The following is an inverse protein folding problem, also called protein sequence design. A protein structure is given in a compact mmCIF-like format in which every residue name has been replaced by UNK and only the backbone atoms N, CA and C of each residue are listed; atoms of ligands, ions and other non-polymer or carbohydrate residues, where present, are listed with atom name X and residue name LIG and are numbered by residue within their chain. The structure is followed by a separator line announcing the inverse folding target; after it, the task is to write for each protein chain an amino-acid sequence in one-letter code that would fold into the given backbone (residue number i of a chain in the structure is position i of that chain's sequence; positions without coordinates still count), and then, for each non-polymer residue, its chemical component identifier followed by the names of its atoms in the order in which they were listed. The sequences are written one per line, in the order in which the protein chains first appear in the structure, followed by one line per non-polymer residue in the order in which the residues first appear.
data_IF_681929164002
#
_entry.id   IF_681929164002
#
_cell.length_a   1.000
_cell.length_b   1.000
_cell.length_c   1.000
_cell.angle_alpha   90.00
_cell.angle_beta   90.00
_cell.angle_gamma   90.00
#
_symmetry.space_group_name_H-M   'P 1'
#
loop_
_entity.id
_entity.type
_entity.pdbx_description
1 polymer ?
#
# COMPACT_ATOMS: atom_id res chain seq x y z
N UNK A 1 12.17 -0.22 -12.07
CA UNK A 1 10.76 0.35 -12.69
C UNK A 1 9.63 0.23 -11.91
N UNK A 2 9.23 1.70 -11.57
CA UNK A 2 8.13 2.12 -11.15
C UNK A 2 6.66 1.74 -11.86
N UNK A 3 6.15 0.91 -10.95
CA UNK A 3 4.69 0.46 -11.49
C UNK A 3 3.50 1.29 -11.32
N UNK A 4 2.83 1.70 -12.50
CA UNK A 4 1.77 2.56 -12.26
C UNK A 4 0.70 1.82 -12.34
N UNK A 5 -0.62 1.90 -11.63
CA UNK A 5 -1.66 1.43 -11.29
C UNK A 5 -2.72 2.08 -12.37
N UNK A 6 -3.31 1.63 -13.54
CA UNK A 6 -5.01 2.22 -13.70
C UNK A 6 -6.31 1.86 -12.94
N UNK A 7 -6.51 0.79 -13.11
CA UNK A 7 -7.87 -0.07 -12.65
C UNK A 7 -7.67 -0.91 -12.56
N UNK A 8 -8.82 -2.01 -12.01
CA UNK A 8 -9.13 -2.84 -11.25
C UNK A 8 -8.51 -4.42 -11.36
N UNK A 9 -8.42 -4.07 -12.71
CA UNK A 9 -8.19 -5.29 -13.61
C UNK A 9 -6.65 -5.32 -13.69
N UNK A 10 -5.95 -4.68 -13.67
CA UNK A 10 -4.54 -4.59 -13.73
C UNK A 10 -3.94 -5.11 -12.63
N UNK A 11 -4.77 -5.20 -11.15
CA UNK A 11 -4.36 -5.80 -9.76
C UNK A 11 -4.19 -7.22 -10.08
N UNK A 12 -5.25 -7.79 -10.72
CA UNK A 12 -5.28 -9.44 -10.48
C UNK A 12 -4.18 -9.82 -11.67
N UNK A 13 -3.88 -9.17 -12.52
CA UNK A 13 -3.20 -10.03 -13.73
C UNK A 13 -2.14 -9.67 -13.18
N UNK A 14 -0.95 -9.12 -12.24
CA UNK A 14 -0.11 -9.05 -11.54
C UNK A 14 0.02 -9.60 -10.08
N UNK A 15 -0.38 -9.77 -9.50
CA UNK A 15 -0.90 -10.87 -8.55
C UNK A 15 -0.49 -11.71 -9.06
N UNK A 16 -1.41 -12.58 -9.87
CA UNK A 16 -1.22 -13.65 -10.85
C UNK A 16 0.34 -14.11 -11.38
N UNK A 17 0.80 -13.28 -11.92
CA UNK A 17 2.33 -13.01 -12.84
C UNK A 17 3.20 -12.98 -11.40
N UNK A 18 3.35 -12.72 -10.49
CA UNK A 18 4.18 -12.63 -9.48
C UNK A 18 4.31 -13.96 -8.24
N UNK A 19 2.92 -13.99 -8.83
CA UNK A 19 2.73 -15.33 -7.32
C UNK A 19 3.32 -16.74 -8.51
N UNK A 20 2.82 -16.53 -9.87
CA UNK A 20 3.34 -17.45 -11.16
C UNK A 20 5.16 -17.72 -10.85
N UNK A 21 5.59 -16.32 -10.99
CA UNK A 21 7.11 -16.30 -11.05
C UNK A 21 7.43 -16.82 -9.57
N UNK A 22 7.12 -16.62 -8.26
CA UNK A 22 7.83 -16.94 -7.36
C UNK A 22 7.45 -18.75 -7.01
N UNK A 23 6.69 -19.62 -8.00
CA UNK A 23 6.35 -20.90 -7.88
C UNK A 23 5.67 -20.97 -6.43
N UNK A 24 4.97 -20.24 -5.80
CA UNK A 24 3.94 -20.19 -4.86
C UNK A 24 2.59 -21.00 -5.26
N UNK A 25 2.64 -22.11 -5.31
CA UNK A 25 1.14 -22.53 -5.59
C UNK A 25 0.24 -21.85 -4.63
N UNK A 26 -1.09 -21.50 -5.07
CA UNK A 26 -1.87 -20.90 -4.29
C UNK A 26 -2.63 -21.69 -3.52
N UNK A 27 -2.56 -21.43 -2.28
CA UNK A 27 -3.43 -22.58 -1.40
C UNK A 27 -4.37 -21.72 -1.27
N UNK A 28 -5.48 -21.84 -2.29
CA UNK A 28 -6.92 -21.50 -2.03
C UNK A 28 -7.04 -22.53 -0.65
N UNK A 29 -8.28 -21.34 0.12
CA UNK A 29 -9.21 -21.72 1.12
C UNK A 29 -10.17 -22.69 0.79
N UNK A 30 -10.12 -23.94 1.28
CA UNK A 30 -11.19 -25.03 0.38
C UNK A 30 -12.71 -24.75 -0.21
N UNK A 31 -12.90 -24.54 -1.50
CA UNK A 31 -13.97 -24.12 -2.23
C UNK A 31 -14.42 -25.65 -2.76
N UNK A 32 -15.37 -26.22 -2.37
CA UNK A 32 -15.54 -27.57 -2.90
C UNK A 32 -15.68 -27.74 -4.51
N UNK A 33 -15.58 -28.61 -5.66
CA UNK A 33 -15.23 -28.92 -6.61
C UNK A 33 -16.57 -28.54 -7.27
N UNK A 34 -18.07 -28.53 -6.58
CA UNK A 34 -18.94 -27.70 -7.19
C UNK A 34 -19.30 -25.84 -7.21
N UNK A 35 -18.17 -25.12 -6.41
CA UNK A 35 -18.14 -23.14 -6.36
C UNK A 35 -19.18 -23.12 -6.15
N UNK A 36 -20.16 -23.83 -4.97
CA UNK A 36 -21.18 -23.15 -3.63
C UNK A 36 -20.41 -23.03 -2.49
N UNK A 37 -20.57 -22.19 -2.32
CA UNK A 37 -20.37 -21.46 -0.79
C UNK A 37 -21.81 -22.44 0.20
N UNK A 38 -21.36 -23.42 0.95
CA UNK A 38 -22.00 -23.92 1.33
C UNK A 38 -23.16 -22.86 2.70
N UNK A 39 -24.34 -22.23 2.01
CA UNK A 39 -24.65 -21.42 2.81
C UNK A 39 -25.10 -22.07 4.84
N UNK A 40 -24.20 -21.33 5.55
CA UNK A 40 -24.71 -21.77 6.69
C UNK A 40 -26.53 -22.00 6.97
N UNK A 41 -26.68 -22.94 7.72
CA UNK A 41 -28.24 -23.32 7.06
C UNK A 41 -28.82 -21.92 8.23
N UNK A 42 -30.18 -22.21 8.81
CA UNK A 42 -31.15 -21.18 9.65
C UNK A 42 -30.23 -21.57 11.00
N UNK A 43 -29.28 -21.19 11.06
CA UNK A 43 -28.50 -20.85 12.01
C UNK A 43 -28.68 -19.73 12.96
N UNK A 44 -29.64 -19.03 13.76
CA UNK A 44 -29.37 -17.89 14.37
C UNK A 44 -27.99 -17.37 14.88
N UNK A 45 -27.48 -18.04 15.58
CA UNK A 45 -26.36 -17.69 15.97
C UNK A 45 -25.38 -16.75 14.90
N UNK A 46 -25.49 -17.53 13.44
CA UNK A 46 -24.70 -17.17 11.85
C UNK A 46 -25.35 -15.87 11.53
N UNK A 47 -26.65 -15.87 11.54
CA UNK A 47 -26.86 -14.52 11.12
C UNK A 47 -27.10 -13.27 11.86
N UNK A 48 -26.90 -13.56 13.90
CA UNK A 48 -26.68 -12.66 14.53
C UNK A 48 -25.70 -12.38 14.31
N UNK A 49 -24.54 -12.58 14.20
CA UNK A 49 -23.04 -12.14 13.62
C UNK A 49 -22.73 -11.97 12.39
N UNK A 50 -23.33 -12.36 11.39
CA UNK A 50 -23.41 -11.31 10.05
C UNK A 50 -24.12 -9.86 10.51
N UNK A 51 -25.29 -10.25 11.51
CA UNK A 51 -25.59 -8.61 11.24
C UNK A 51 -24.92 -7.25 12.30
N UNK A 52 -24.18 -8.34 13.02
CA UNK A 52 -23.07 -7.66 14.34
C UNK A 52 -22.25 -7.10 13.39
N UNK A 53 -21.25 -7.99 12.35
CA UNK A 53 -20.48 -7.58 11.72
C UNK A 53 -21.15 -6.16 10.58
N UNK A 54 -21.95 -6.43 10.00
CA UNK A 54 -22.75 -5.16 9.18
C UNK A 54 -22.82 -4.19 9.57
N UNK A 55 -23.14 -4.20 11.39
CA UNK A 55 -23.42 -2.86 12.37
C UNK A 55 -21.66 -2.72 12.41
N UNK A 56 -20.97 -3.06 12.79
CA UNK A 56 -19.79 -2.65 13.44
C UNK A 56 -19.24 -2.16 11.62
N UNK A 57 -19.38 -2.17 10.38
CA UNK A 57 -19.36 -1.94 9.06
C UNK A 57 -19.68 -0.26 9.35
N UNK A 58 -20.63 -0.62 9.26
CA UNK A 58 -21.64 1.01 9.23
C UNK A 58 -20.89 2.11 9.84
N UNK A 59 -20.93 1.66 11.57
CA UNK A 59 -20.13 2.30 12.72
C UNK A 59 -18.96 2.99 11.85
N UNK A 60 -17.78 1.88 11.47
CA UNK A 60 -16.92 2.19 10.90
C UNK A 60 -16.70 3.75 9.98
N UNK A 61 -17.92 2.85 8.58
CA UNK A 61 -18.16 3.92 7.96
C UNK A 61 -18.40 5.20 8.11
N UNK A 62 -19.26 5.41 9.26
CA UNK A 62 -19.61 6.82 9.87
C UNK A 62 -18.61 7.27 10.34
N UNK A 63 -17.67 6.98 10.98
CA UNK A 63 -16.45 7.11 11.91
C UNK A 63 -15.34 7.78 10.97
N UNK A 64 -15.52 6.94 9.78
CA UNK A 64 -14.33 7.37 8.59
C UNK A 64 -14.98 8.50 8.23
N UNK A 65 -16.02 9.10 7.53
CA UNK A 65 -16.76 9.95 7.10
C UNK A 65 -16.78 11.18 7.76
N UNK A 66 -16.96 11.32 9.45
CA UNK A 66 -16.81 12.46 10.67
C UNK A 66 -15.20 12.48 10.29
N UNK A 67 -14.21 11.54 10.55
CA UNK A 67 -13.08 12.56 9.98
C UNK A 67 -12.64 13.06 9.33
N UNK A 68 -13.00 12.58 7.56
CA UNK A 68 -13.00 13.15 6.25
C UNK A 68 -13.63 14.74 6.29
N UNK A 69 -14.86 14.94 6.94
CA UNK A 69 -15.44 16.34 7.40
C UNK A 69 -14.73 17.21 8.28
N UNK A 70 -14.23 16.58 8.98
CA UNK A 70 -13.18 17.54 10.30
C UNK A 70 -11.96 17.85 9.33
N UNK A 71 -12.10 17.24 8.28
CA UNK A 71 -10.32 17.67 7.87
C UNK A 71 -9.26 16.97 8.27
N UNK A 72 -9.71 15.55 8.61
CA UNK A 72 -8.42 15.22 9.92
C UNK A 72 -8.05 13.96 8.80
N UNK A 73 -8.13 14.14 7.72
CA UNK A 73 -8.25 13.00 6.80
C UNK A 73 -8.27 13.53 5.45
N UNK A 74 -7.04 13.43 4.49
CA UNK A 74 -7.50 13.39 2.79
C UNK A 74 -8.88 12.64 2.88
N UNK A 75 -9.53 12.50 1.85
CA UNK A 75 -10.57 11.65 1.16
C UNK A 75 -9.92 10.69 -0.33
N UNK A 76 -9.62 9.63 0.11
CA UNK A 76 -8.87 8.77 -0.94
C UNK A 76 -9.78 8.48 -1.83
N UNK A 77 -11.08 8.55 -1.81
CA UNK A 77 -11.94 7.65 -2.77
C UNK A 77 -11.52 8.73 -4.25
N UNK A 78 -10.96 9.56 -4.36
CA UNK A 78 -10.61 10.16 -5.64
C UNK A 78 -9.25 10.19 -5.84
N UNK A 79 -8.90 9.24 -5.61
CA UNK A 79 -7.01 8.79 -6.01
C UNK A 79 -7.48 7.63 -7.01
N UNK A 80 -7.00 7.95 -8.54
CA UNK A 80 -7.07 7.57 -9.42
C UNK A 80 -5.99 6.80 -10.32
N UNK A 81 -4.75 7.57 -9.32
CA UNK A 81 -3.60 7.25 -9.72
C UNK A 81 -2.59 6.80 -8.50
N UNK A 82 -2.06 5.12 -8.04
CA UNK A 82 -1.20 4.92 -7.05
C UNK A 82 0.29 4.78 -7.66
N UNK A 83 0.88 5.09 -7.00
CA UNK A 83 2.08 5.65 -7.50
C UNK A 83 3.24 4.55 -6.52
N UNK A 84 3.30 3.54 -6.65
CA UNK A 84 4.08 2.52 -6.07
C UNK A 84 5.99 2.32 -6.11
N UNK A 85 6.51 2.60 -4.78
CA UNK A 85 7.75 2.73 -4.81
C UNK A 85 8.12 1.85 -3.97
N UNK A 86 8.79 0.51 -4.59
CA UNK A 86 9.02 -0.66 -4.03
C UNK A 86 10.93 -0.05 -2.95
N UNK A 87 10.78 -0.41 -1.82
CA UNK A 87 12.04 -0.14 -1.27
C UNK A 87 13.12 -1.64 -1.74
N UNK A 88 14.14 -0.75 -1.59
CA UNK A 88 15.13 -1.59 -2.09
C UNK A 88 16.70 -2.02 -1.03
N UNK A 89 16.46 -2.14 0.41
CA UNK A 89 16.92 -2.10 1.40
C UNK A 89 17.71 -1.24 2.03
N UNK A 90 18.17 -1.14 2.71
CA UNK A 90 19.45 0.20 3.40
C UNK A 90 20.35 0.10 2.04
N UNK A 91 20.39 1.90 2.46
CA UNK A 91 21.53 2.37 1.68
C UNK A 91 22.78 2.47 2.28
N UNK A 92 23.94 2.57 1.05
CA UNK A 92 25.17 2.39 1.66
C UNK A 92 25.48 3.98 2.55
N UNK A 93 26.81 3.97 2.33
CA UNK A 93 27.62 5.43 3.14
C UNK A 93 27.51 6.60 1.69
N UNK A 94 26.64 8.01 1.88
CA UNK A 94 26.22 8.11 1.10
C UNK A 94 24.88 8.58 0.31
N UNK A 95 24.42 7.62 0.74
CA UNK A 95 22.91 7.21 0.02
C UNK A 95 22.10 8.13 1.23
N UNK A 96 20.66 8.37 0.61
CA UNK A 96 19.54 9.29 1.21
C UNK A 96 18.97 8.49 2.34
N UNK A 97 19.77 7.63 2.74
CA UNK A 97 18.88 6.69 4.02
C UNK A 97 18.27 5.36 2.75
N UNK A 98 18.30 5.14 1.28
CA UNK A 98 17.87 4.13 0.67
C UNK A 98 18.77 3.69 -0.43
N UNK A 99 18.71 3.13 -1.18
CA UNK A 99 20.28 2.51 -2.01
C UNK A 99 19.80 3.43 -3.42
N UNK A 100 20.49 3.84 -4.30
CA UNK A 100 21.03 3.96 -5.67
C UNK A 100 19.43 3.86 -6.47
N UNK A 101 19.09 2.50 -6.66
CA UNK A 101 17.99 1.78 -7.40
C UNK A 101 16.83 1.97 -6.69
N UNK A 102 16.37 2.64 -5.49
CA UNK A 102 15.53 2.64 -4.71
C UNK A 102 15.15 4.82 -5.32
N UNK A 103 16.22 5.40 -5.16
CA UNK A 103 16.28 6.37 -5.50
C UNK A 103 15.81 6.66 -6.70
N UNK A 104 16.00 5.77 -8.05
CA UNK A 104 15.65 6.41 -9.52
C UNK A 104 14.57 5.37 -9.90
N UNK A 105 14.05 4.66 -8.63
CA UNK A 105 11.95 4.64 -8.51
C UNK A 105 11.56 5.91 -8.55
N UNK A 106 12.14 6.14 -7.19
CA UNK A 106 11.52 7.48 -6.41
C UNK A 106 11.66 8.33 -7.60
N UNK A 107 12.25 8.67 -8.28
CA UNK A 107 12.78 9.81 -9.42
C UNK A 107 11.95 9.78 -10.36
N UNK A 108 11.97 8.04 -11.08
CA UNK A 108 10.45 7.95 -11.77
C UNK A 108 9.12 8.55 -11.27
N UNK A 109 8.45 8.03 -10.07
CA UNK A 109 7.47 8.47 -10.05
C UNK A 109 7.54 9.80 -9.60
N UNK A 110 8.42 10.43 -9.28
CA UNK A 110 8.29 12.28 -9.40
C UNK A 110 8.21 12.46 -10.86
N UNK A 111 8.75 12.21 -11.67
CA UNK A 111 8.80 12.72 -13.14
C UNK A 111 7.20 12.23 -13.08
N UNK A 112 6.31 10.89 -12.73
CA UNK A 112 5.20 10.85 -13.20
C UNK A 112 4.12 11.93 -12.69
N UNK A 113 4.31 11.95 -11.34
CA UNK A 113 4.44 13.11 -10.42
C UNK A 113 3.40 14.03 -11.23
N UNK A 114 4.86 14.94 -11.55
CA UNK A 114 4.85 16.24 -12.05
C UNK A 114 4.25 16.31 -13.14
N UNK A 115 4.27 15.37 -14.23
CA UNK A 115 3.52 15.34 -15.43
C UNK A 115 1.91 15.18 -15.38
N UNK A 116 1.38 14.48 -14.16
CA UNK A 116 0.05 13.43 -14.08
C UNK A 116 -0.52 14.08 -12.88
N UNK A 117 -0.05 14.51 -11.76
CA UNK A 117 -0.70 14.92 -10.54
C UNK A 117 -0.51 16.52 -9.66
N UNK A 118 0.38 17.24 -10.71
CA UNK A 118 1.00 18.28 -9.79
C UNK A 118 -0.29 19.92 -10.07
N UNK A 119 -1.52 19.63 -11.09
CA UNK A 119 -2.38 20.10 -11.27
C UNK A 119 -3.80 19.38 -10.33
N UNK A 120 -3.49 18.14 -10.15
CA UNK A 120 -4.61 17.79 -9.08
C UNK A 120 -3.83 16.56 -8.19
N UNK A 121 -3.58 16.94 -7.34
CA UNK A 121 -2.84 16.29 -6.37
C UNK A 121 -3.89 15.03 -5.70
N UNK A 122 -5.42 15.56 -5.36
CA UNK A 122 -6.03 14.37 -4.65
C UNK A 122 -5.79 13.74 -5.25
N UNK A 123 -6.49 13.49 -6.55
CA UNK A 123 -6.33 12.34 -7.43
C UNK A 123 -4.99 11.22 -7.45
N UNK A 124 -4.14 11.45 -6.89
CA UNK A 124 -2.98 10.74 -6.75
C UNK A 124 -2.50 10.44 -5.44
N UNK A 125 -1.78 9.49 -4.89
CA UNK A 125 -1.55 8.74 -4.33
C UNK A 125 -0.21 8.30 -4.26
N UNK A 126 0.90 8.54 -3.27
CA UNK A 126 2.10 7.62 -3.89
C UNK A 126 2.58 6.86 -2.48
N UNK A 127 2.60 5.15 -2.72
CA UNK A 127 3.00 4.18 -1.67
C UNK A 127 4.32 4.17 -1.61
N UNK A 128 5.16 4.51 -0.55
CA UNK A 128 6.63 4.46 -0.11
C UNK A 128 6.37 3.10 0.81
N UNK A 129 7.10 2.24 0.29
CA UNK A 129 7.33 0.92 0.94
C UNK A 129 8.75 0.31 1.47
N UNK A 130 8.66 -0.43 2.54
CA UNK A 130 9.84 -1.36 3.02
C UNK A 130 10.22 -0.18 4.72
N UNK A 131 10.07 -1.08 5.51
CA UNK A 131 10.23 -0.78 6.77
C UNK A 131 12.27 -0.83 6.66
N UNK A 132 12.77 -1.56 5.85
CA UNK A 132 13.96 -1.77 5.45
C UNK A 132 14.31 -3.29 4.90
N UNK A 133 15.80 -3.79 5.67
CA UNK A 133 15.27 -5.78 4.72
C UNK A 133 15.80 -6.38 6.13
N UNK A 134 15.33 -7.63 6.56
CA UNK A 134 15.98 -8.22 7.17
C UNK A 134 17.37 -9.35 7.07
N UNK A 135 17.53 -8.81 6.02
CA UNK A 135 19.26 -9.39 5.70
C UNK A 135 20.43 -8.22 5.82
N UNK A 136 19.84 -6.82 6.49
CA UNK A 136 20.95 -6.29 6.34
C UNK A 136 20.35 -4.96 7.91
N UNK A 137 21.36 -4.88 8.70
CA UNK A 137 21.03 -4.14 10.17
C UNK A 137 20.39 -2.15 9.24
N UNK A 138 19.08 -2.52 10.04
CA UNK A 138 18.41 -1.35 9.63
C UNK A 138 19.33 0.46 9.87
N UNK A 139 19.05 1.28 8.92
CA UNK A 139 19.57 2.57 9.62
C UNK A 139 19.04 2.70 10.79
N UNK A 140 19.85 3.94 11.44
CA UNK A 140 19.37 4.52 12.45
C UNK A 140 19.74 6.33 12.40
N UNK A 141 19.12 6.73 13.02
CA UNK A 141 19.08 8.45 13.83
C UNK A 141 20.55 8.55 14.60
N UNK A 142 20.69 9.90 14.75
CA UNK A 142 21.42 10.24 15.60
C UNK A 142 20.86 9.82 16.96
N UNK A 143 19.39 9.85 17.74
CA UNK A 143 19.13 9.18 18.96
C UNK A 143 19.12 7.88 19.10
N UNK A 144 19.54 7.13 17.56
CA UNK A 144 19.69 5.71 17.90
C UNK A 144 18.20 4.77 17.55
N UNK A 145 17.08 5.69 17.23
CA UNK A 145 15.52 5.38 16.58
C UNK A 145 16.22 4.52 15.15
N UNK A 146 14.90 3.73 14.95
CA UNK A 146 15.24 3.34 13.45
C UNK A 146 14.86 4.28 12.44
N UNK A 147 15.28 4.07 10.94
CA UNK A 147 15.16 4.97 9.95
C UNK A 147 14.59 4.08 8.79
N UNK A 148 13.59 3.99 8.66
CA UNK A 148 12.44 3.27 7.47
C UNK A 148 12.88 3.48 6.55
N UNK A 149 13.34 2.82 5.19
CA UNK A 149 13.10 3.34 4.03
C UNK A 149 12.46 4.23 3.67
N UNK A 150 11.33 3.43 3.44
CA UNK A 150 9.47 4.30 3.75
C UNK A 150 9.42 5.31 4.10
N UNK A 151 10.42 5.82 4.90
CA UNK A 151 10.36 7.31 5.47
C UNK A 151 11.19 7.78 5.05
N UNK A 152 12.48 7.39 4.57
CA UNK A 152 13.60 8.33 3.88
C UNK A 152 12.67 8.47 2.25
N UNK A 153 12.16 7.46 1.90
CA UNK A 153 11.57 7.87 0.44
C UNK A 153 10.46 8.83 0.90
N UNK A 154 9.72 9.73 1.47
CA UNK A 154 8.78 10.03 1.81
C UNK A 154 9.66 11.60 1.94
N UNK A 155 10.82 11.31 2.75
CA UNK A 155 10.65 13.17 2.49
C UNK A 155 12.01 13.36 1.37
N UNK A 156 12.10 12.33 0.38
CA UNK A 156 12.94 12.73 -0.83
C UNK A 156 11.41 13.60 -1.51
N UNK A 157 10.75 12.55 -1.55
CA UNK A 157 9.45 12.76 -2.51
C UNK A 157 8.78 14.25 -1.66
N UNK A 158 8.63 14.38 -0.62
CA UNK A 158 8.54 16.13 0.08
C UNK A 158 9.44 17.26 -0.52
N UNK A 159 10.88 17.07 -0.04
CA UNK A 159 11.72 17.96 -0.43
C UNK A 159 11.36 18.26 -1.88
N UNK A 160 10.54 17.59 -2.89
CA UNK A 160 10.45 17.34 -4.64
C UNK A 160 9.28 17.99 -4.67
N UNK A 161 8.63 18.39 -3.86
CA UNK A 161 7.34 19.04 -3.80
C UNK A 161 5.96 18.29 -3.81
N UNK A 162 6.40 16.68 -3.52
CA UNK A 162 5.25 16.03 -3.47
C UNK A 162 4.59 16.45 -1.77
N UNK A 163 3.20 16.57 -2.01
CA UNK A 163 2.32 16.78 -0.91
C UNK A 163 2.52 16.28 0.35
N UNK A 164 2.53 16.24 1.34
CA UNK A 164 2.69 14.61 2.69
C UNK A 164 1.48 14.22 2.91
N UNK A 165 0.21 14.72 2.68
CA UNK A 165 -1.02 14.47 2.46
C UNK A 165 -1.38 13.10 1.55
N UNK A 166 -0.68 13.48 0.04
CA UNK A 166 -0.70 12.37 -1.04
C UNK A 166 0.30 11.04 -0.81
N UNK A 167 1.33 10.75 0.36
CA UNK A 167 1.94 10.13 0.65
C UNK A 167 1.93 8.50 2.08
N UNK A 168 1.49 7.52 1.41
CA UNK A 168 1.27 6.45 2.29
C UNK A 168 2.99 6.00 3.00
N UNK A 169 3.17 5.87 3.66
CA UNK A 169 4.40 5.34 4.38
C UNK A 169 4.01 3.90 4.84
N UNK A 170 4.88 2.80 4.32
CA UNK A 170 4.44 1.79 4.79
C UNK A 170 5.83 1.34 6.08
N UNK A 171 5.54 0.62 7.43
CA UNK A 171 6.83 0.54 8.39
C UNK A 171 6.21 -1.19 8.91
N UNK A 172 5.70 -1.96 7.98
CA UNK A 172 5.82 -2.95 8.09
C UNK A 172 6.31 -3.80 7.16
N UNK A 173 6.47 -3.40 6.01
CA UNK A 173 7.09 -4.78 5.20
C UNK A 173 8.90 -4.59 4.92
N UNK A 174 9.51 -5.82 5.27
CA UNK A 174 10.56 -6.08 5.92
C UNK A 174 11.34 -6.91 4.42
N UNK A 175 10.41 -7.32 3.49
CA UNK A 175 10.92 -8.22 1.96
C UNK A 175 9.77 -7.92 1.14
N UNK A 176 10.51 -8.59 0.02
CA UNK A 176 9.40 -8.03 -1.55
C UNK A 176 8.29 -8.68 -1.36
N UNK A 177 8.03 -9.55 -0.70
CA UNK A 177 6.69 -10.61 -0.39
C UNK A 177 5.69 -9.23 0.15
N UNK A 178 6.05 -8.86 2.00
CA UNK A 178 5.61 -8.18 2.03
C UNK A 178 5.13 -6.81 1.56
N UNK A 179 6.29 -6.18 0.66
CA UNK A 179 5.85 -5.06 -0.25
C UNK A 179 5.03 -5.83 -1.22
N UNK A 180 4.90 -6.79 -1.74
CA UNK A 180 3.70 -6.86 -2.56
C UNK A 180 2.66 -7.05 -1.73
N UNK A 181 2.50 -7.56 -0.59
CA UNK A 181 1.09 -7.60 0.15
C UNK A 181 0.63 -6.39 0.77
N UNK A 182 1.63 -5.58 1.04
CA UNK A 182 1.03 -4.07 2.20
C UNK A 182 0.38 -3.48 0.67
N UNK A 183 1.03 -3.71 -0.71
CA UNK A 183 0.38 -3.30 -1.81
C UNK A 183 -0.52 -3.41 -2.27
N UNK A 184 -0.90 -4.79 -2.21
CA UNK A 184 -2.60 -5.31 -2.28
C UNK A 184 -3.30 -4.64 -1.15
N UNK A 185 -3.12 -4.89 0.13
CA UNK A 185 -3.67 -4.12 0.92
C UNK A 185 -4.39 -2.60 0.81
N UNK A 186 -3.69 -1.63 0.39
CA UNK A 186 -3.58 -0.34 -0.12
C UNK A 186 -4.54 0.11 -0.92
N UNK A 187 -4.25 -1.05 -1.95
CA UNK A 187 -5.32 -0.83 -2.88
C UNK A 187 -6.11 -1.58 -2.92
N UNK A 188 -6.96 -2.23 -2.32
CA UNK A 188 -7.98 -2.72 -1.56
C UNK A 188 -8.97 -2.37 -0.97
N UNK A 189 -8.37 -1.13 0.35
CA UNK A 189 -8.34 -0.40 1.04
C UNK A 189 -8.85 1.12 -0.08
N UNK A 190 -8.16 1.50 -1.12
CA UNK A 190 -8.81 2.92 -1.81
C UNK A 190 -9.95 2.65 -3.01
N UNK A 191 -9.70 1.01 -3.25
CA UNK A 191 -10.95 0.62 -4.68
C UNK A 191 -12.41 0.02 -3.61
N UNK A 192 -12.20 -0.11 -1.87
CA UNK A 192 -13.30 -0.33 -0.85
C UNK A 192 -14.54 0.81 -1.58
#
# INVERSE_FOLDING_TARGET
KAVIWRRRRDVAVFLAGFLAYQGLGVVSRWVTSSGAWLPWGNDPEAAALEAALEAEEEEHRALHQRVVDLGLRSDWSAVRHLLVIPGGGPGGEGDLGFPSWTRQRSDVALQYWAEHCSQTPETCAVLALSAGSMNAPSARTESGAIWFESSAIAQHLVRAGVPPEAIICDFVSWDTVANAWVTRLVVEALVA
#
